data_IF_368275845776
#
_entry.id   IF_368275845776
#
_cell.length_a   1.000
_cell.length_b   1.000
_cell.length_c   1.000
_cell.angle_alpha   90.00
_cell.angle_beta   90.00
_cell.angle_gamma   90.00
#
_symmetry.space_group_name_H-M   'P 1'
#
loop_
_entity.id
_entity.type
_entity.pdbx_description
1 polymer ?
#
# COMPACT_ATOMS: atom_id res chain seq x y z
N UNK A 1 -17.70 -38.95 83.81
CA UNK A 1 -19.00 -39.33 84.28
C UNK A 1 -19.46 -39.39 82.99
N UNK A 2 -20.23 -41.00 82.99
CA UNK A 2 -21.19 -41.72 82.51
C UNK A 2 -22.08 -40.84 81.20
N UNK A 3 -22.38 -41.36 80.33
CA UNK A 3 -23.30 -42.85 80.11
C UNK A 3 -23.72 -43.02 78.69
N UNK A 4 -23.03 -44.02 78.16
CA UNK A 4 -24.26 -45.36 77.70
C UNK A 4 -25.01 -45.21 76.58
N UNK A 5 -25.25 -46.17 75.63
CA UNK A 5 -26.66 -46.46 74.86
C UNK A 5 -27.01 -45.83 73.57
N UNK A 6 -27.59 -46.38 72.54
CA UNK A 6 -28.31 -47.95 72.28
C UNK A 6 -27.66 -48.06 70.91
N UNK A 7 -27.04 -49.14 70.79
CA UNK A 7 -27.65 -49.79 69.56
C UNK A 7 -28.64 -49.84 68.77
N UNK A 8 -29.16 -49.23 67.33
CA UNK A 8 -30.13 -50.03 66.42
C UNK A 8 -29.75 -50.56 65.59
N UNK A 9 -29.52 -51.95 65.44
CA UNK A 9 -29.44 -52.13 64.04
C UNK A 9 -30.74 -52.25 63.00
N UNK A 10 -30.71 -51.84 61.50
CA UNK A 10 -31.26 -51.78 60.68
C UNK A 10 -30.66 -52.36 59.88
N UNK A 11 -31.17 -53.63 59.40
CA UNK A 11 -30.88 -54.25 58.35
C UNK A 11 -31.64 -54.52 57.27
N UNK A 12 -31.10 -52.83 56.23
CA UNK A 12 -31.61 -53.12 54.89
C UNK A 12 -31.03 -53.37 53.71
N UNK A 13 -31.75 -54.47 53.29
CA UNK A 13 -31.92 -55.23 52.11
C UNK A 13 -31.57 -54.53 50.62
N UNK A 14 -29.77 -54.35 50.61
CA UNK A 14 -29.70 -54.04 49.01
C UNK A 14 -30.35 -54.85 47.93
N UNK A 15 -31.19 -54.35 47.74
CA UNK A 15 -31.84 -55.66 46.20
C UNK A 15 -30.70 -54.99 45.01
N UNK A 16 -30.09 -55.32 44.82
CA UNK A 16 -29.00 -55.27 43.67
C UNK A 16 -29.86 -55.28 42.40
N UNK A 17 -30.46 -54.22 41.85
CA UNK A 17 -31.39 -54.66 40.18
C UNK A 17 -29.49 -54.46 39.60
N UNK A 18 -29.43 -55.58 38.89
CA UNK A 18 -28.55 -56.02 38.17
C UNK A 18 -29.42 -55.86 36.69
N UNK A 19 -29.30 -53.87 36.10
CA UNK A 19 -29.30 -53.56 35.02
C UNK A 19 -28.71 -54.73 34.14
N UNK A 20 -28.96 -55.49 32.89
CA UNK A 20 -28.43 -56.27 32.33
C UNK A 20 -27.09 -55.18 31.36
N UNK A 21 -26.21 -55.51 31.79
CA UNK A 21 -25.50 -54.43 30.84
C UNK A 21 -25.33 -55.09 29.09
N UNK A 22 -26.39 -54.40 28.18
CA UNK A 22 -26.63 -54.01 26.88
C UNK A 22 -25.29 -54.31 26.32
N UNK A 23 -24.61 -55.36 26.03
CA UNK A 23 -23.68 -56.01 24.85
C UNK A 23 -23.69 -55.06 23.70
N UNK A 24 -23.23 -53.64 23.90
CA UNK A 24 -22.86 -53.08 22.60
C UNK A 24 -22.59 -53.89 21.35
N UNK A 25 -23.06 -54.84 20.99
CA UNK A 25 -23.09 -55.43 19.63
C UNK A 25 -21.86 -54.79 19.21
N UNK A 26 -20.69 -54.58 19.25
CA UNK A 26 -19.45 -54.08 18.00
C UNK A 26 -19.77 -55.19 16.83
N UNK A 27 -20.79 -54.54 15.98
CA UNK A 27 -20.67 -54.94 14.77
C UNK A 27 -19.40 -54.03 14.28
N UNK A 28 -18.78 -55.22 13.81
CA UNK A 28 -17.21 -55.08 13.41
C UNK A 28 -17.78 -54.99 12.13
N UNK A 29 -18.43 -53.43 11.30
CA UNK A 29 -18.71 -52.90 10.19
C UNK A 29 -17.70 -53.87 8.83
N UNK A 30 -18.60 -54.54 8.05
CA UNK A 30 -17.22 -54.89 7.04
C UNK A 30 -16.71 -54.06 6.07
N UNK A 31 -15.48 -54.29 5.98
CA UNK A 31 -14.38 -52.99 4.98
C UNK A 31 -15.28 -53.06 3.92
N UNK A 32 -15.70 -51.92 3.43
CA UNK A 32 -16.33 -51.31 2.36
C UNK A 32 -15.36 -50.72 1.00
N UNK A 33 -15.65 -50.92 0.14
CA UNK A 33 -14.89 -49.94 -0.96
C UNK A 33 -15.67 -48.62 -1.24
N UNK A 34 -15.37 -47.80 -1.59
CA UNK A 34 -15.55 -46.49 -1.88
C UNK A 34 -15.40 -46.21 -3.23
N UNK A 35 -16.07 -45.87 -4.54
CA UNK A 35 -16.17 -45.61 -5.45
C UNK A 35 -15.14 -43.88 -6.19
N UNK A 36 -14.92 -43.33 -4.91
CA UNK A 36 -14.30 -42.02 -4.98
C UNK A 36 -13.66 -41.56 -3.75
N UNK A 37 -12.59 -41.38 -3.88
CA UNK A 37 -11.46 -41.21 -2.97
C UNK A 37 -10.91 -39.53 -3.00
N UNK A 38 -10.26 -39.09 -2.45
CA UNK A 38 -10.08 -37.82 -2.27
C UNK A 38 -8.35 -38.01 -1.23
N UNK A 39 -7.61 -37.50 -1.59
CA UNK A 39 -6.45 -37.95 -1.45
C UNK A 39 -5.31 -36.42 -0.92
N UNK A 40 -4.63 -36.40 0.01
CA UNK A 40 -3.59 -35.17 0.15
C UNK A 40 -2.34 -35.60 0.24
N UNK A 41 -1.95 -37.01 0.39
CA UNK A 41 -0.74 -37.52 0.34
C UNK A 41 -0.30 -38.09 -0.99
N UNK A 42 0.99 -38.09 -1.38
CA UNK A 42 1.51 -39.07 -2.51
C UNK A 42 1.49 -40.22 -2.63
N UNK A 43 0.48 -40.84 -1.43
CA UNK A 43 0.90 -42.58 -1.49
C UNK A 43 -1.06 -42.55 -0.87
N UNK A 44 -1.78 -43.38 -1.42
CA UNK A 44 -2.89 -43.89 -1.41
C UNK A 44 -2.48 -45.16 -0.59
N UNK A 45 -3.71 -45.26 1.02
CA UNK A 45 -3.51 -45.97 1.91
C UNK A 45 -4.76 -46.79 1.63
N UNK A 46 -4.78 -47.98 2.06
CA UNK A 46 -5.94 -48.89 2.29
C UNK A 46 -7.07 -48.16 2.99
N UNK A 47 -6.91 -47.57 4.19
CA UNK A 47 -7.62 -46.67 4.43
C UNK A 47 -8.39 -45.37 3.79
N UNK A 48 -7.82 -45.04 2.65
CA UNK A 48 -7.88 -43.85 1.83
C UNK A 48 -9.09 -44.55 0.69
N UNK A 49 -9.24 -46.00 0.32
CA UNK A 49 -9.51 -46.57 -0.34
C UNK A 49 -11.06 -47.42 0.26
N UNK A 50 -11.15 -47.81 1.45
CA UNK A 50 -12.14 -48.78 2.25
C UNK A 50 -11.94 -48.38 3.53
N UNK A 51 -13.75 -48.18 3.98
CA UNK A 51 -14.13 -48.15 4.73
C UNK A 51 -13.89 -49.05 5.90
N UNK A 52 -13.98 -48.73 7.19
CA UNK A 52 -13.77 -50.08 8.57
C UNK A 52 -12.26 -50.66 7.99
N UNK A 53 -11.41 -50.28 7.43
CA UNK A 53 -9.87 -50.61 7.11
C UNK A 53 -8.92 -51.29 8.38
N UNK A 54 -9.52 -50.46 9.53
CA UNK A 54 -8.94 -50.75 10.85
C UNK A 54 -7.85 -50.99 11.18
N UNK A 55 -6.54 -52.50 11.54
CA UNK A 55 -5.20 -51.95 11.16
C UNK A 55 -4.24 -51.78 10.05
N UNK A 56 -5.34 -52.10 9.14
CA UNK A 56 -4.55 -51.80 7.60
C UNK A 56 -4.62 -50.26 7.25
N UNK A 57 -5.67 -49.69 7.94
CA UNK A 57 -5.76 -48.32 7.60
C UNK A 57 -4.53 -47.97 6.83
N UNK A 58 -3.36 -47.43 7.52
CA UNK A 58 -2.11 -47.19 7.14
C UNK A 58 -1.00 -48.04 5.69
N UNK A 59 -1.67 -48.80 5.87
CA UNK A 59 -0.80 -50.19 4.69
C UNK A 59 -0.67 -49.09 3.18
N UNK A 60 0.26 -48.85 2.71
CA UNK A 60 0.64 -48.01 1.33
C UNK A 60 0.10 -48.80 0.57
N UNK A 61 -1.04 -48.33 -0.57
CA UNK A 61 -1.56 -49.47 -1.72
C UNK A 61 -1.01 -49.35 -3.33
N UNK A 62 -1.11 -47.49 -3.42
CA UNK A 62 -0.61 -47.09 -4.56
C UNK A 62 -0.43 -45.84 -4.74
N UNK A 63 0.59 -45.39 -5.63
CA UNK A 63 1.31 -43.90 -5.55
C UNK A 63 -0.12 -42.87 -6.26
N UNK A 64 -0.31 -41.73 -5.35
CA UNK A 64 -1.06 -40.65 -5.79
C UNK A 64 -1.27 -40.50 -7.45
N UNK A 65 -2.23 -39.59 -8.01
CA UNK A 65 -2.25 -39.24 -8.96
C UNK A 65 -1.18 -37.77 -9.02
N UNK A 66 -1.17 -37.31 -10.20
CA UNK A 66 -0.72 -36.21 -10.14
C UNK A 66 -0.79 -35.16 -9.49
N UNK A 67 -0.95 -33.94 -9.17
CA UNK A 67 -1.31 -33.33 -7.94
C UNK A 67 -2.17 -32.22 -8.97
N UNK A 68 -3.41 -32.23 -8.35
CA UNK A 68 -5.39 -31.59 -9.14
C UNK A 68 -4.95 -32.55 -9.88
N UNK A 69 -5.42 -33.63 -10.03
CA UNK A 69 -5.69 -34.60 -10.96
C UNK A 69 -6.74 -35.95 -10.66
N UNK A 70 -7.55 -36.47 -11.45
CA UNK A 70 -7.92 -37.71 -11.08
C UNK A 70 -7.44 -38.72 -11.92
N UNK A 71 -7.25 -39.87 -11.16
CA UNK A 71 -7.01 -41.15 -11.53
C UNK A 71 -7.90 -42.53 -11.47
N UNK A 72 -8.25 -43.33 -12.11
CA UNK A 72 -8.99 -44.30 -12.11
C UNK A 72 -8.31 -45.40 -12.21
N UNK A 73 -8.87 -46.55 -10.89
CA UNK A 73 -8.62 -47.56 -10.72
C UNK A 73 -9.52 -48.45 -10.86
N UNK A 74 -8.99 -49.78 -11.85
CA UNK A 74 -10.22 -51.15 -11.61
C UNK A 74 -10.28 -51.37 -10.45
N UNK A 75 -11.41 -52.14 -10.35
CA UNK A 75 -11.54 -52.73 -9.10
C UNK A 75 -10.49 -54.24 -9.11
N UNK A 76 -10.42 -55.29 -9.95
CA UNK A 76 -9.70 -56.23 -10.26
C UNK A 76 -8.31 -55.82 -9.65
N UNK A 77 -7.60 -54.21 -9.94
CA UNK A 77 -6.40 -54.33 -9.39
C UNK A 77 -6.57 -53.84 -7.92
N UNK A 78 -7.14 -52.89 -7.66
CA UNK A 78 -7.55 -52.77 -6.11
C UNK A 78 -7.31 -53.79 -5.56
N UNK A 79 -8.67 -55.07 -5.81
CA UNK A 79 -8.74 -56.57 -4.96
C UNK A 79 -7.39 -57.08 -5.01
N UNK A 80 -6.60 -57.08 -6.38
CA UNK A 80 -5.83 -57.61 -6.27
C UNK A 80 -4.53 -57.24 -5.43
N UNK A 81 -4.12 -56.01 -5.17
CA UNK A 81 -3.45 -55.36 -4.29
C UNK A 81 -3.78 -55.60 -3.29
N UNK A 82 -4.90 -55.05 -2.18
CA UNK A 82 -5.93 -55.54 -1.52
C UNK A 82 -5.32 -56.78 -0.64
N UNK A 83 -5.65 -58.06 -1.89
CA UNK A 83 -4.88 -59.53 -1.28
C UNK A 83 -3.57 -59.86 -1.17
N UNK A 84 -2.66 -58.72 -1.93
CA UNK A 84 -1.80 -58.91 -1.63
C UNK A 84 -0.70 -58.29 -0.56
N UNK A 85 -1.91 -57.17 0.24
CA UNK A 85 -1.53 -56.54 1.51
C UNK A 85 -2.29 -57.40 2.87
N UNK A 86 -3.14 -58.60 2.23
CA UNK A 86 -3.43 -59.07 3.24
C UNK A 86 -4.98 -58.90 3.87
N UNK A 87 -5.69 -57.88 2.68
CA UNK A 87 -6.99 -57.75 2.95
C UNK A 87 -8.11 -58.22 2.29
N UNK A 88 -8.36 -58.65 3.25
CA UNK A 88 -9.79 -60.00 2.62
C UNK A 88 -11.24 -59.45 3.39
N UNK A 89 -12.09 -60.14 2.24
CA UNK A 89 -13.35 -59.91 2.86
C UNK A 89 -14.18 -58.35 2.56
N UNK A 90 -13.44 -57.04 1.38
CA UNK A 90 -13.76 -56.28 1.05
C UNK A 90 -15.04 -56.34 0.25
N UNK A 91 -16.71 -55.94 0.61
CA UNK A 91 -17.59 -55.64 0.05
C UNK A 91 -17.34 -54.86 -1.07
N UNK A 92 -17.54 -54.63 -2.53
CA UNK A 92 -17.55 -53.94 -3.13
C UNK A 92 -18.79 -53.38 -3.82
N UNK A 93 -19.60 -53.88 -3.71
CA UNK A 93 -21.26 -53.68 -4.10
C UNK A 93 -20.76 -53.81 -5.95
N UNK A 94 -21.59 -52.79 -6.66
CA UNK A 94 -21.47 -52.47 -8.18
C UNK A 94 -20.61 -51.99 -7.93
N UNK A 95 -19.30 -51.32 -7.60
CA UNK A 95 -18.31 -50.31 -8.42
C UNK A 95 -17.87 -51.13 -8.91
N UNK A 96 -17.13 -50.74 -10.31
CA UNK A 96 -16.51 -51.12 -11.33
C UNK A 96 -15.10 -50.70 -11.58
N UNK A 97 -15.15 -49.59 -11.15
CA UNK A 97 -13.94 -48.84 -11.14
C UNK A 97 -13.95 -47.37 -9.74
N UNK A 98 -13.19 -47.38 -9.08
CA UNK A 98 -12.50 -46.63 -7.89
C UNK A 98 -11.65 -45.07 -8.93
N UNK A 99 -12.16 -44.06 -8.30
CA UNK A 99 -11.75 -42.34 -8.83
C UNK A 99 -10.80 -42.07 -7.83
N UNK A 100 -9.78 -41.62 -7.93
CA UNK A 100 -8.71 -41.60 -6.80
C UNK A 100 -8.40 -39.89 -7.49
N UNK A 101 -8.90 -39.01 -6.76
CA UNK A 101 -8.72 -37.82 -6.84
C UNK A 101 -7.33 -36.91 -5.99
N UNK A 102 -6.50 -36.30 -6.14
CA UNK A 102 -5.51 -36.05 -5.26
C UNK A 102 -5.31 -34.43 -5.23
N UNK A 103 -5.92 -33.95 -4.00
CA UNK A 103 -6.05 -32.79 -4.14
C UNK A 103 -4.51 -31.79 -4.41
N UNK A 104 -4.87 -30.27 -4.90
CA UNK A 104 -3.74 -29.54 -5.01
C UNK A 104 -3.82 -28.32 -4.70
N UNK A 105 -3.02 -27.63 -3.90
CA UNK A 105 -2.89 -26.41 -4.08
C UNK A 105 -2.36 -25.60 -4.93
N UNK A 106 -3.19 -24.28 -5.29
CA UNK A 106 -2.91 -23.41 -6.38
C UNK A 106 -1.92 -22.02 -5.73
N UNK A 107 -1.29 -21.79 -6.32
CA UNK A 107 -0.48 -20.74 -6.07
C UNK A 107 -0.71 -20.04 -7.47
N UNK A 108 -1.46 -19.10 -7.67
CA UNK A 108 -1.79 -18.23 -8.73
C UNK A 108 -0.36 -17.29 -8.92
N UNK A 109 -0.12 -17.03 -10.23
CA UNK A 109 0.81 -16.40 -10.31
C UNK A 109 1.25 -14.60 -9.75
N UNK A 110 -0.21 -14.30 -9.75
CA UNK A 110 -0.58 -12.98 -8.79
C UNK A 110 -0.25 -12.98 -7.45
N UNK A 111 0.13 -14.45 -6.52
CA UNK A 111 -0.09 -14.61 -5.10
C UNK A 111 1.71 -14.38 -4.80
N UNK A 112 1.97 -15.16 -5.89
CA UNK A 112 3.65 -14.99 -6.31
C UNK A 112 4.30 -13.79 -6.43
N UNK A 113 3.59 -13.08 -7.32
CA UNK A 113 4.01 -11.63 -7.49
C UNK A 113 4.14 -10.44 -6.14
N UNK A 114 2.63 -10.62 -5.52
CA UNK A 114 2.40 -9.97 -3.94
C UNK A 114 3.38 -10.80 -3.36
N UNK A 115 4.04 -11.89 -3.19
CA UNK A 115 4.49 -12.56 -2.71
C UNK A 115 6.22 -11.69 -2.00
N UNK A 116 6.32 -11.86 -3.65
CA UNK A 116 7.95 -11.26 -4.09
C UNK A 116 8.37 -9.80 -3.35
N UNK A 117 7.07 -8.92 -4.23
CA UNK A 117 6.79 -7.58 -3.89
C UNK A 117 6.88 -7.19 -2.24
N UNK A 118 5.93 -7.87 -1.61
CA UNK A 118 6.26 -7.76 -0.37
C UNK A 118 7.82 -8.17 0.81
N UNK A 119 8.25 -9.39 0.02
CA UNK A 119 9.19 -9.07 -0.01
C UNK A 119 10.51 -8.66 0.24
N UNK A 120 10.25 -7.63 -0.86
CA UNK A 120 11.06 -6.70 -1.13
C UNK A 120 10.62 -5.29 -0.47
N UNK A 121 9.48 -5.05 -0.03
CA UNK A 121 8.86 -4.12 0.32
C UNK A 121 10.20 -3.18 1.55
N UNK A 122 10.16 -1.78 0.89
CA UNK A 122 11.06 -0.77 1.50
C UNK A 122 12.38 -1.55 1.88
N UNK A 123 12.80 -2.41 1.44
CA UNK A 123 14.47 -2.85 1.37
C UNK A 123 15.02 -2.66 0.21
N UNK A 124 16.10 -2.45 0.28
CA UNK A 124 17.27 -2.32 -1.02
C UNK A 124 17.06 -1.35 -2.06
N UNK A 125 16.09 0.22 -1.13
CA UNK A 125 15.75 0.87 -2.26
C UNK A 125 14.48 0.92 -2.68
N UNK A 126 13.99 0.05 -2.80
CA UNK A 126 12.65 0.34 -3.11
C UNK A 126 11.31 0.31 -2.24
N UNK A 127 10.76 0.91 -3.06
CA UNK A 127 9.42 1.38 -1.94
C UNK A 127 8.36 0.63 -1.90
N UNK A 128 7.11 1.24 -1.79
CA UNK A 128 6.14 0.22 -1.47
C UNK A 128 5.66 -0.94 -2.37
N UNK A 129 5.27 -2.13 -1.99
CA UNK A 129 5.17 -3.23 -2.87
C UNK A 129 3.95 -2.87 -3.85
N UNK A 130 2.70 -2.38 -3.60
CA UNK A 130 1.95 -1.61 -4.47
C UNK A 130 2.82 -1.20 -5.98
N UNK A 131 4.36 -0.44 -5.33
CA UNK A 131 4.59 0.00 -6.72
C UNK A 131 6.05 -0.25 -7.56
N UNK A 132 6.06 -1.85 -6.91
CA UNK A 132 6.89 -3.10 -7.71
C UNK A 132 6.18 -3.72 -8.42
N UNK A 133 6.72 -4.03 -9.94
CA UNK A 133 6.56 -4.83 -10.82
C UNK A 133 7.82 -5.57 -10.72
N UNK A 134 6.69 -7.03 -10.81
CA UNK A 134 7.81 -7.96 -11.00
C UNK A 134 7.52 -8.88 -12.24
N UNK A 135 8.55 -9.18 -12.28
CA UNK A 135 8.87 -10.26 -14.05
C UNK A 135 9.87 -11.53 -13.18
N UNK A 136 9.28 -12.75 -13.66
CA UNK A 136 9.81 -13.78 -13.42
C UNK A 136 10.87 -14.05 -14.95
N UNK A 137 11.92 -15.06 -14.03
CA UNK A 137 12.95 -15.60 -15.33
C UNK A 137 12.46 -16.44 -16.04
N UNK A 138 11.22 -17.71 -15.48
CA UNK A 138 10.38 -19.09 -16.09
C UNK A 138 9.54 -17.92 -15.35
N UNK A 139 8.57 -18.37 -16.81
CA UNK A 139 7.42 -17.24 -16.34
C UNK A 139 6.71 -17.98 -15.11
N UNK A 140 5.88 -16.94 -14.07
CA UNK A 140 5.29 -17.66 -12.98
C UNK A 140 3.70 -18.18 -13.04
N UNK A 141 3.91 -19.70 -14.33
CA UNK A 141 2.64 -20.31 -14.48
C UNK A 141 1.99 -20.86 -13.01
N UNK A 142 0.71 -20.49 -13.41
CA UNK A 142 0.47 -21.63 -11.38
C UNK A 142 1.15 -22.64 -11.11
N UNK A 143 1.31 -22.35 -10.40
CA UNK A 143 2.22 -23.69 -9.54
C UNK A 143 0.83 -24.51 -8.96
N UNK A 144 1.02 -26.24 -8.97
CA UNK A 144 0.45 -26.79 -8.00
C UNK A 144 1.39 -27.24 -6.90
N UNK A 145 1.02 -27.09 -6.06
CA UNK A 145 1.52 -27.67 -4.41
C UNK A 145 0.65 -28.64 -3.71
N UNK A 146 1.40 -30.05 -3.22
CA UNK A 146 0.71 -30.42 -2.25
C UNK A 146 -0.45 -29.35 -1.24
N UNK A 147 -1.90 -30.15 -1.31
CA UNK A 147 -2.57 -29.39 -0.28
C UNK A 147 -2.18 -29.32 0.91
N UNK A 148 -1.15 -30.30 1.49
CA UNK A 148 -0.88 -30.50 2.90
C UNK A 148 -0.08 -28.84 3.17
N UNK A 149 0.21 -28.36 2.24
CA UNK A 149 0.83 -26.99 2.07
C UNK A 149 0.30 -25.95 2.35
N UNK A 150 -0.51 -25.84 3.26
CA UNK A 150 -1.55 -24.72 3.97
C UNK A 150 -0.81 -23.31 4.93
N UNK A 151 0.46 -23.15 4.51
CA UNK A 151 0.89 -22.03 5.11
C UNK A 151 1.03 -21.02 4.14
N UNK A 152 1.30 -20.15 4.94
CA UNK A 152 1.26 -18.73 3.76
C UNK A 152 3.22 -18.68 3.32
N UNK A 153 3.75 -18.29 2.31
CA UNK A 153 4.79 -17.67 1.60
C UNK A 153 5.75 -17.01 2.51
N UNK A 154 6.67 -17.33 3.49
CA UNK A 154 7.56 -17.24 4.56
C UNK A 154 8.93 -16.40 3.22
N UNK A 155 9.31 -15.24 3.33
CA UNK A 155 10.96 -15.38 2.85
C UNK A 155 12.24 -15.67 3.96
N UNK A 156 12.66 -16.65 3.02
CA UNK A 156 13.69 -16.79 3.91
C UNK A 156 15.05 -16.42 3.70
N UNK A 157 15.60 -16.49 2.25
CA UNK A 157 16.27 -16.03 1.67
C UNK A 157 16.04 -14.96 0.96
N UNK A 158 16.62 -13.41 0.83
CA UNK A 158 16.31 -12.34 0.09
C UNK A 158 17.32 -11.89 -0.80
N UNK A 159 17.61 -11.82 -1.88
CA UNK A 159 18.83 -11.05 -2.77
C UNK A 159 18.46 -10.93 -3.57
N UNK A 160 19.10 -9.04 -3.57
CA UNK A 160 18.51 -8.03 -4.67
C UNK A 160 19.59 -7.34 -5.00
N UNK A 161 19.59 -6.97 -6.71
CA UNK A 161 21.10 -6.39 -6.84
C UNK A 161 20.14 -4.85 -7.46
N UNK A 162 19.78 -4.32 -6.89
CA UNK A 162 19.17 -2.34 -7.54
C UNK A 162 20.02 -2.60 -8.41
N UNK A 163 21.31 -2.58 -9.37
CA UNK A 163 21.40 -1.98 -10.24
C UNK A 163 21.09 -2.84 -11.32
N UNK A 164 20.53 -4.18 -11.18
CA UNK A 164 20.11 -5.08 -12.97
C UNK A 164 18.73 -5.28 -12.64
N UNK A 165 18.04 -4.90 -11.30
CA UNK A 165 16.83 -5.28 -10.49
C UNK A 165 16.63 -6.37 -11.02
N UNK A 166 17.61 -7.71 -10.27
CA UNK A 166 17.50 -8.75 -10.53
C UNK A 166 17.03 -8.98 -8.55
N UNK A 167 16.34 -10.12 -8.35
CA UNK A 167 16.15 -10.38 -7.62
C UNK A 167 16.01 -12.40 -7.65
N UNK A 168 16.85 -12.99 -6.03
CA UNK A 168 16.64 -14.08 -6.08
C UNK A 168 16.19 -14.67 -4.73
N UNK A 169 14.94 -14.90 -4.70
CA UNK A 169 14.40 -15.25 -3.55
C UNK A 169 13.72 -16.59 -3.09
N UNK A 170 14.09 -17.21 -2.08
CA UNK A 170 13.69 -18.49 -1.42
C UNK A 170 13.00 -18.35 -0.41
N UNK A 171 11.45 -18.83 -0.47
CA UNK A 171 10.31 -19.27 0.16
C UNK A 171 10.43 -20.56 1.03
N UNK A 172 9.96 -20.67 2.35
CA UNK A 172 9.01 -21.42 3.09
C UNK A 172 7.87 -21.60 3.26
N UNK A 173 7.13 -22.79 3.34
CA UNK A 173 6.02 -23.18 3.48
C UNK A 173 5.46 -23.83 4.29
N UNK A 174 4.60 -24.29 5.30
CA UNK A 174 4.78 -24.75 6.40
C UNK A 174 3.52 -25.59 5.72
N UNK A 175 4.13 -27.42 5.76
CA UNK A 175 3.80 -28.35 6.11
C UNK A 175 2.72 -29.19 6.96
N UNK A 176 1.20 -29.26 7.23
CA UNK A 176 0.73 -29.63 8.11
C UNK A 176 1.44 -30.93 8.65
N UNK A 177 1.54 -32.19 6.70
CA UNK A 177 1.74 -33.55 7.11
C UNK A 177 3.31 -33.34 7.95
N UNK A 178 3.91 -33.16 7.35
CA UNK A 178 5.50 -32.35 7.52
C UNK A 178 5.80 -31.55 8.24
N UNK A 179 6.94 -31.77 9.35
CA UNK A 179 7.52 -30.76 9.91
C UNK A 179 8.74 -30.32 9.32
N UNK A 180 9.28 -30.58 8.20
CA UNK A 180 9.90 -29.80 7.30
C UNK A 180 9.68 -28.80 6.22
N UNK A 181 9.25 -27.71 6.16
CA UNK A 181 8.74 -26.48 5.55
C UNK A 181 9.18 -26.88 3.74
N UNK A 182 7.98 -26.60 2.85
CA UNK A 182 8.59 -27.13 1.40
C UNK A 182 9.18 -25.51 1.15
N UNK A 183 10.46 -25.84 0.26
CA UNK A 183 11.54 -24.82 -0.29
C UNK A 183 10.57 -24.54 -1.47
N UNK A 184 10.65 -22.76 -2.02
CA UNK A 184 10.75 -22.54 -3.11
C UNK A 184 10.92 -21.59 -3.06
N UNK A 185 12.31 -21.08 -4.50
CA UNK A 185 13.09 -20.17 -5.14
C UNK A 185 12.36 -19.94 -6.12
N UNK A 186 12.25 -18.67 -6.45
CA UNK A 186 12.04 -17.39 -7.26
C UNK A 186 12.93 -16.35 -7.80
N UNK A 187 13.30 -16.25 -9.23
CA UNK A 187 14.36 -15.43 -9.58
C UNK A 187 13.66 -14.82 -10.69
N UNK A 188 14.12 -13.73 -11.04
CA UNK A 188 13.79 -12.17 -11.91
C UNK A 188 13.91 -11.29 -11.60
N UNK A 189 13.45 -10.05 -12.20
CA UNK A 189 13.63 -9.08 -12.40
C UNK A 189 12.52 -8.14 -11.25
N UNK A 190 12.49 -6.86 -10.11
CA UNK A 190 11.95 -6.19 -9.62
C UNK A 190 11.96 -4.95 -9.96
N UNK A 191 11.20 -3.97 -10.19
CA UNK A 191 11.45 -2.53 -10.64
C UNK A 191 10.16 -2.11 -10.11
N UNK A 192 10.84 -0.97 -9.20
CA UNK A 192 9.76 0.42 -8.59
C UNK A 192 9.18 1.32 -9.92
N UNK A 193 7.79 0.96 -10.75
CA UNK A 193 7.48 1.98 -10.78
C UNK A 193 6.46 2.93 -10.43
N UNK A 194 6.09 3.74 -11.16
CA UNK A 194 5.37 4.86 -10.86
C UNK A 194 3.90 5.16 -11.73
N UNK A 195 2.77 5.25 -11.34
CA UNK A 195 1.80 5.99 -11.79
C UNK A 195 1.62 7.22 -12.55
N UNK A 196 1.91 7.34 -13.64
CA UNK A 196 2.37 8.94 -14.51
C UNK A 196 1.51 9.41 -15.36
N UNK A 197 1.07 10.69 -15.32
CA UNK A 197 0.71 11.48 -16.92
C UNK A 197 1.19 11.29 -17.75
N UNK A 198 0.92 10.82 -19.08
CA UNK A 198 1.49 10.52 -20.19
C UNK A 198 0.61 10.78 -21.37
N UNK A 199 1.14 11.71 -22.20
CA UNK A 199 0.54 12.40 -23.56
C UNK A 199 0.04 11.15 -24.50
N UNK A 200 -1.34 11.18 -24.84
CA UNK A 200 -2.09 10.50 -25.75
C UNK A 200 -1.29 11.18 -27.01
N UNK A 201 -1.16 12.30 -27.55
CA UNK A 201 -0.90 12.53 -28.79
C UNK A 201 0.14 14.10 -28.67
N UNK A 202 0.41 14.04 -29.81
CA UNK A 202 1.37 15.27 -29.86
C UNK A 202 0.61 16.82 -29.16
N UNK A 203 1.52 17.19 -28.57
CA UNK A 203 0.55 18.71 -28.23
C UNK A 203 1.60 19.79 -28.18
N UNK A 204 1.16 20.95 -28.49
CA UNK A 204 2.10 22.23 -29.02
C UNK A 204 2.26 22.87 -27.42
N UNK A 205 3.07 24.30 -27.67
CA UNK A 205 3.28 24.99 -26.25
C UNK A 205 2.07 26.05 -26.31
N UNK A 206 1.63 25.97 -25.29
CA UNK A 206 0.52 27.09 -24.51
C UNK A 206 -0.97 26.18 -24.97
N UNK A 207 -0.97 25.30 -25.67
CA UNK A 207 -2.36 24.09 -25.98
C UNK A 207 -2.80 24.23 -24.63
N UNK A 208 -3.93 23.63 -24.33
CA UNK A 208 -4.47 23.28 -22.90
C UNK A 208 -5.12 21.76 -22.92
N UNK A 209 -4.35 21.34 -22.16
CA UNK A 209 -4.32 19.59 -21.85
C UNK A 209 -6.05 19.49 -21.42
N UNK A 210 -6.46 18.29 -22.82
CA UNK A 210 -8.09 17.79 -22.56
C UNK A 210 -7.69 16.51 -21.55
N UNK A 211 -8.87 16.21 -21.06
CA UNK A 211 -9.00 15.09 -20.41
C UNK A 211 -8.65 13.59 -21.69
N UNK A 212 -8.77 13.81 -22.17
CA UNK A 212 -8.93 12.88 -23.81
C UNK A 212 -7.36 12.74 -23.68
N UNK A 213 -6.49 13.47 -23.57
CA UNK A 213 -5.06 13.70 -23.81
C UNK A 213 -3.94 13.38 -23.08
N UNK A 214 -4.26 12.79 -21.67
CA UNK A 214 -3.65 12.37 -20.84
C UNK A 214 -4.41 10.75 -20.33
N UNK A 215 -3.20 10.16 -20.53
CA UNK A 215 -3.73 9.18 -20.22
C UNK A 215 -2.86 8.57 -18.80
N UNK A 216 -3.26 7.36 -18.14
CA UNK A 216 -2.24 7.17 -16.98
C UNK A 216 -1.61 5.86 -17.06
N UNK A 217 -0.38 5.80 -17.16
CA UNK A 217 0.17 4.44 -17.11
C UNK A 217 1.47 4.35 -16.21
N UNK A 218 2.12 2.82 -15.76
CA UNK A 218 2.69 3.04 -15.38
C UNK A 218 4.29 2.33 -15.47
N UNK A 219 5.23 3.42 -14.91
CA UNK A 219 6.47 3.81 -16.00
C UNK A 219 7.55 3.23 -14.99
N UNK A 220 8.50 2.90 -15.14
CA UNK A 220 9.71 3.03 -14.10
C UNK A 220 9.99 4.51 -13.61
N UNK A 221 10.39 4.29 -12.29
CA UNK A 221 10.31 5.05 -11.67
C UNK A 221 11.90 6.01 -11.63
N UNK A 222 13.19 5.22 -12.34
CA UNK A 222 14.37 5.62 -12.61
C UNK A 222 13.99 6.45 -14.20
N UNK A 223 13.19 6.34 -15.21
CA UNK A 223 12.72 6.92 -15.99
C UNK A 223 11.91 8.12 -16.38
N UNK A 224 11.59 8.13 -14.67
CA UNK A 224 10.75 9.40 -14.61
C UNK A 224 11.35 10.21 -13.83
N UNK A 225 12.13 11.10 -14.38
CA UNK A 225 12.65 12.20 -13.98
C UNK A 225 12.53 13.78 -12.77
N UNK A 226 12.37 13.72 -12.12
CA UNK A 226 11.52 14.65 -11.19
C UNK A 226 10.00 14.32 -11.00
N UNK A 227 9.38 15.58 -10.24
CA UNK A 227 7.99 15.39 -9.84
C UNK A 227 6.83 14.53 -10.66
N UNK A 228 6.66 13.48 -11.10
CA UNK A 228 5.17 13.49 -11.68
C UNK A 228 4.33 14.47 -11.83
N UNK A 229 3.49 14.91 -12.30
CA UNK A 229 1.95 15.48 -13.05
C UNK A 229 0.51 14.21 -12.63
N UNK A 230 0.39 14.34 -11.87
CA UNK A 230 -0.90 13.86 -11.87
C UNK A 230 -2.06 14.06 -12.75
N UNK A 231 -2.75 13.28 -13.32
CA UNK A 231 -3.81 13.56 -14.28
C UNK A 231 -4.33 14.61 -14.08
N UNK A 232 -5.61 14.51 -12.71
CA UNK A 232 -5.91 15.52 -12.28
C UNK A 232 -5.50 16.77 -12.19
N UNK A 233 -4.34 17.19 -11.84
CA UNK A 233 -3.31 18.25 -11.85
C UNK A 233 -3.47 18.93 -13.48
N UNK A 234 -3.06 17.86 -14.10
CA UNK A 234 -2.94 18.27 -15.53
C UNK A 234 -3.65 18.65 -16.87
N UNK A 235 -4.80 18.37 -16.21
CA UNK A 235 -6.33 18.58 -17.31
C UNK A 235 -6.72 20.05 -17.01
N UNK A 236 -6.80 20.67 -17.81
CA UNK A 236 -7.19 22.13 -17.66
C UNK A 236 -5.70 23.52 -17.99
N UNK A 237 -4.35 22.37 -17.77
CA UNK A 237 -3.26 23.59 -17.64
C UNK A 237 -2.91 23.48 -19.34
N UNK A 238 -1.69 24.18 -19.46
CA UNK A 238 -1.27 24.40 -20.58
C UNK A 238 0.71 23.98 -20.35
N UNK A 239 0.81 23.17 -21.73
CA UNK A 239 2.54 23.29 -21.77
C UNK A 239 3.07 24.32 -21.80
N UNK A 240 4.17 24.52 -20.97
CA UNK A 240 5.42 25.15 -21.33
C UNK A 240 6.22 24.92 -22.37
N UNK A 241 6.24 23.93 -23.15
CA UNK A 241 6.87 23.47 -24.33
C UNK A 241 6.07 21.91 -24.79
N UNK A 242 6.29 22.45 -26.16
CA UNK A 242 5.41 20.98 -27.33
C UNK A 242 6.20 19.81 -26.84
N UNK A 243 5.56 18.92 -26.64
CA UNK A 243 5.41 17.81 -26.04
C UNK A 243 5.05 16.12 -26.95
N UNK A 244 5.79 15.61 -27.19
CA UNK A 244 5.64 14.48 -27.50
C UNK A 244 4.53 13.15 -27.48
N UNK A 245 3.50 12.62 -27.72
CA UNK A 245 3.31 11.08 -27.53
C UNK A 245 4.04 10.90 -27.06
N UNK A 246 3.40 9.71 -25.45
CA UNK A 246 4.05 8.81 -24.90
C UNK A 246 4.93 9.87 -24.01
N UNK A 247 5.43 10.70 -23.88
CA UNK A 247 6.04 11.41 -22.47
C UNK A 247 5.59 11.49 -21.62
N UNK A 248 6.05 11.06 -20.45
CA UNK A 248 5.83 11.22 -19.33
C UNK A 248 5.50 12.98 -18.58
N UNK A 249 4.65 13.16 -18.00
CA UNK A 249 4.23 14.89 -18.02
C UNK A 249 5.00 14.61 -16.34
N UNK A 250 5.48 15.78 -16.12
CA UNK A 250 5.94 16.54 -15.14
C UNK A 250 5.61 18.06 -14.37
N UNK A 251 5.68 17.78 -13.04
CA UNK A 251 5.12 19.10 -12.98
C UNK A 251 5.44 20.49 -13.48
N UNK A 252 6.77 20.35 -13.60
CA UNK A 252 7.58 21.51 -14.53
C UNK A 252 6.99 21.74 -15.47
N UNK A 253 6.44 20.91 -16.41
CA UNK A 253 6.18 21.04 -17.69
C UNK A 253 4.97 21.76 -18.07
N UNK A 254 3.91 21.88 -17.03
CA UNK A 254 2.59 22.18 -17.28
C UNK A 254 2.65 23.49 -16.25
N UNK A 255 1.51 24.76 -16.99
CA UNK A 255 1.16 25.96 -16.39
C UNK A 255 -0.02 26.08 -16.04
N UNK A 256 -0.56 26.88 -15.74
CA UNK A 256 -2.09 27.68 -15.63
C UNK A 256 -2.12 28.25 -16.92
N UNK A 257 -3.37 28.01 -17.45
CA UNK A 257 -3.67 28.37 -18.70
C UNK A 257 -3.86 30.28 -18.62
N UNK A 258 -3.51 31.24 -19.98
CA UNK A 258 -3.34 32.56 -19.48
C UNK A 258 -4.81 32.29 -19.79
N UNK A 259 -5.36 33.53 -19.31
CA UNK A 259 -6.66 33.37 -19.34
C UNK A 259 -6.52 34.89 -20.47
N UNK A 260 -5.67 35.95 -19.82
CA UNK A 260 -5.71 37.26 -20.67
C UNK A 260 -4.12 37.04 -21.44
N UNK A 261 -3.82 37.39 -22.52
CA UNK A 261 -3.06 37.24 -23.92
C UNK A 261 -2.31 38.86 -24.17
N UNK A 262 -1.03 38.94 -23.74
CA UNK A 262 -0.69 40.18 -24.39
C UNK A 262 -1.35 40.17 -26.17
N UNK A 263 -1.40 41.85 -26.31
CA UNK A 263 -2.37 42.79 -26.97
C UNK A 263 -3.45 42.42 -27.18
N UNK A 264 -4.42 41.17 -26.33
CA UNK A 264 -5.49 41.12 -26.42
C UNK A 264 -6.49 41.88 -26.26
N UNK A 265 -7.54 41.96 -26.39
CA UNK A 265 -8.66 43.09 -25.63
C UNK A 265 -9.16 42.84 -24.46
N UNK A 266 -9.30 43.16 -23.67
CA UNK A 266 -9.75 42.71 -22.93
C UNK A 266 -10.97 43.81 -21.65
N UNK A 267 -12.13 42.65 -20.88
CA UNK A 267 -12.58 43.70 -20.19
C UNK A 267 -11.78 44.41 -18.96
N UNK A 268 -11.79 45.30 -18.38
CA UNK A 268 -11.48 45.91 -17.33
C UNK A 268 -12.47 46.04 -16.17
N UNK A 269 -12.98 45.57 -15.42
CA UNK A 269 -13.71 45.45 -14.06
C UNK A 269 -13.09 46.80 -12.79
N UNK A 270 -13.86 47.66 -12.87
CA UNK A 270 -13.31 48.78 -11.70
C UNK A 270 -14.77 48.18 -10.64
N UNK A 271 -14.61 47.37 -9.52
CA UNK A 271 -15.15 47.55 -8.51
C UNK A 271 -14.83 48.24 -7.11
N UNK A 272 -15.80 48.86 -6.62
CA UNK A 272 -15.64 49.60 -5.11
C UNK A 272 -17.03 49.61 -4.60
N UNK A 273 -17.03 49.43 -2.81
CA UNK A 273 -18.64 49.40 -2.61
C UNK A 273 -19.45 50.91 -3.11
N UNK A 274 -20.73 49.98 -3.73
CA UNK A 274 -21.79 50.75 -4.36
C UNK A 274 -21.17 51.66 -5.75
N UNK A 275 -20.06 50.47 -6.27
CA UNK A 275 -19.93 50.97 -7.95
C UNK A 275 -18.79 49.98 -8.68
N UNK A 276 -19.83 49.48 -9.91
CA UNK A 276 -18.93 48.76 -10.73
C UNK A 276 -19.57 49.37 -11.69
N UNK A 277 -18.36 49.21 -12.58
CA UNK A 277 -17.32 50.43 -13.94
C UNK A 277 -16.43 49.37 -14.98
N UNK A 278 -17.15 49.43 -15.92
CA UNK A 278 -16.52 48.14 -17.16
C UNK A 278 -16.04 49.16 -18.02
N UNK A 279 -14.56 49.01 -19.09
CA UNK A 279 -14.21 49.73 -19.82
C UNK A 279 -13.84 48.38 -20.22
N UNK A 280 -13.28 49.43 -22.10
CA UNK A 280 -12.24 48.39 -22.85
C UNK A 280 -11.10 48.62 -22.78
N UNK A 281 -9.87 47.90 -22.66
CA UNK A 281 -8.46 47.79 -22.46
C UNK A 281 -7.75 46.97 -23.41
N UNK A 282 -6.59 46.72 -23.97
CA UNK A 282 -5.63 45.94 -24.33
C UNK A 282 -4.64 45.54 -23.39
N UNK A 283 -4.54 44.21 -23.30
CA UNK A 283 -3.49 43.70 -22.26
C UNK A 283 -2.03 43.96 -22.77
N UNK A 284 -1.52 44.25 -21.86
CA UNK A 284 0.16 44.22 -22.17
C UNK A 284 1.16 43.43 -21.99
N UNK A 285 0.61 42.69 -21.13
CA UNK A 285 1.07 41.20 -20.53
C UNK A 285 0.08 40.18 -20.57
N UNK A 286 0.68 39.26 -20.66
CA UNK A 286 -0.26 38.08 -20.45
C UNK A 286 -0.35 37.30 -18.73
N UNK A 287 -1.61 36.91 -18.54
CA UNK A 287 -1.57 36.59 -17.40
C UNK A 287 -2.48 35.19 -17.16
N UNK A 288 -2.50 34.06 -15.89
CA UNK A 288 -3.24 33.22 -15.92
C UNK A 288 -4.19 33.80 -14.73
N UNK A 289 -5.28 33.05 -14.14
CA UNK A 289 -5.97 33.82 -13.27
C UNK A 289 -5.82 33.38 -11.69
N UNK A 290 -5.68 35.08 -11.14
CA UNK A 290 -5.28 35.11 -10.05
C UNK A 290 -4.01 36.42 -10.49
N UNK A 291 -3.45 36.01 -11.65
CA UNK A 291 -2.05 36.85 -11.95
C UNK A 291 -2.35 38.37 -11.85
N UNK A 292 -1.14 39.98 -11.54
CA UNK A 292 -1.56 40.89 -11.43
C UNK A 292 -0.37 41.03 -12.97
N UNK A 293 -1.90 42.11 -13.87
CA UNK A 293 -1.19 42.08 -15.54
C UNK A 293 -1.96 43.95 -15.39
N UNK A 294 -0.72 44.20 -16.48
CA UNK A 294 -0.61 45.84 -17.14
C UNK A 294 -1.82 45.95 -17.99
N UNK A 295 -2.75 46.69 -18.07
CA UNK A 295 -3.61 47.25 -19.40
C UNK A 295 -3.89 48.50 -19.58
N UNK A 296 -3.54 48.47 -20.93
CA UNK A 296 -3.80 49.88 -21.65
C UNK A 296 -5.35 50.45 -21.56
N UNK A 297 -6.07 51.39 -21.05
CA UNK A 297 -7.53 51.83 -21.42
C UNK A 297 -7.02 52.68 -22.72
N UNK A 298 -8.22 52.28 -23.52
CA UNK A 298 -7.72 52.41 -24.53
C UNK A 298 -8.61 53.73 -24.75
N UNK A 299 -9.56 54.13 -23.74
CA UNK A 299 -10.04 55.67 -24.05
C UNK A 299 -9.36 56.52 -22.77
N UNK A 300 -8.56 56.22 -22.00
CA UNK A 300 -8.03 56.91 -21.30
C UNK A 300 -6.44 57.12 -21.41
N UNK A 301 -6.07 55.92 -22.68
CA UNK A 301 -4.78 56.10 -22.84
C UNK A 301 -3.63 55.93 -21.46
N UNK A 302 -4.24 55.40 -20.62
CA UNK A 302 -3.35 55.32 -19.18
C UNK A 302 -3.21 53.80 -19.12
N UNK A 303 -2.08 53.09 -18.56
CA UNK A 303 -1.68 52.01 -18.33
C UNK A 303 -2.61 51.70 -16.79
N UNK A 304 -3.46 50.54 -16.63
CA UNK A 304 -3.91 50.23 -15.02
C UNK A 304 -3.32 48.44 -14.99
N UNK A 305 -3.33 48.51 -13.64
CA UNK A 305 -2.75 47.55 -13.16
C UNK A 305 -4.07 46.68 -12.87
N UNK A 306 -4.11 45.45 -13.13
CA UNK A 306 -5.45 44.72 -12.43
C UNK A 306 -5.32 42.85 -12.05
N UNK A 307 -6.32 42.57 -11.63
CA UNK A 307 -5.48 41.06 -11.48
C UNK A 307 -6.37 40.38 -12.25
N UNK A 308 -6.41 39.26 -13.02
CA UNK A 308 -6.81 38.25 -14.05
C UNK A 308 -7.66 37.79 -13.20
N UNK A 309 -9.25 38.27 -13.55
CA UNK A 309 -10.54 37.49 -12.89
C UNK A 309 -11.19 36.48 -13.66
N UNK A 310 -11.30 36.07 -15.09
CA UNK A 310 -11.56 35.31 -15.91
C UNK A 310 -10.99 35.85 -17.39
N UNK A 311 -11.13 34.49 -18.37
CA UNK A 311 -10.56 34.70 -19.51
C UNK A 311 -11.13 36.30 -20.43
N UNK A 312 -10.20 36.90 -20.83
CA UNK A 312 -10.00 38.52 -21.28
C UNK A 312 -10.50 39.57 -20.28
N UNK A 313 -11.04 38.96 -18.66
CA UNK A 313 -11.00 39.87 -17.48
C UNK A 313 -10.33 40.43 -16.59
N UNK A 314 -10.18 41.62 -16.68
CA UNK A 314 -8.82 41.92 -15.31
C UNK A 314 -10.06 42.89 -14.53
N UNK A 315 -9.68 42.68 -13.13
CA UNK A 315 -10.41 43.48 -12.28
C UNK A 315 -9.42 44.17 -11.43
N UNK A 316 -9.59 45.44 -11.47
CA UNK A 316 -8.79 46.54 -10.69
C UNK A 316 -9.99 46.57 -9.22
N UNK A 317 -9.39 46.60 -8.33
CA UNK A 317 -10.17 46.65 -6.69
C UNK A 317 -9.19 47.98 -6.16
N UNK A 318 -10.00 49.17 -6.41
CA UNK A 318 -9.86 50.49 -5.81
C UNK A 318 -9.25 50.17 -4.18
N UNK A 319 -8.32 50.73 -4.24
CA UNK A 319 -7.43 50.45 -3.02
C UNK A 319 -8.69 51.71 -2.05
N UNK A 320 -9.50 51.13 -0.43
CA UNK A 320 -10.21 51.79 -0.16
C UNK A 320 -8.99 52.99 0.72
N UNK A 321 -9.04 53.91 0.21
CA UNK A 321 -7.89 55.11 0.65
C UNK A 321 -8.88 55.05 2.16
N UNK A 322 -8.60 54.39 2.96
CA UNK A 322 -8.56 54.61 4.68
C UNK A 322 -8.20 56.15 5.01
N UNK A 323 -9.11 56.71 4.57
CA UNK A 323 -8.65 58.30 5.06
C UNK A 323 -8.04 59.11 6.55
N UNK A 324 -7.20 58.36 7.06
CA UNK A 324 -7.25 59.33 8.26
C UNK A 324 -7.73 59.87 8.75
N UNK A 325 -9.19 59.76 9.42
CA UNK A 325 -9.74 60.57 9.91
C UNK A 325 -8.78 61.60 11.29
N UNK A 326 -8.30 62.76 10.78
CA UNK A 326 -7.62 63.79 11.74
C UNK A 326 -8.47 63.62 13.15
N UNK A 327 -8.25 63.70 14.16
CA UNK A 327 -9.11 64.36 15.09
C UNK A 327 -9.12 65.54 15.30
N UNK A 328 -10.26 66.23 15.65
CA UNK A 328 -11.22 66.91 15.29
C UNK A 328 -10.65 68.08 16.86
N UNK A 329 -9.99 68.98 15.71
CA UNK A 329 -9.88 70.19 17.02
C UNK A 329 -10.51 70.40 17.50
N UNK A 330 -11.38 70.44 18.98
CA UNK A 330 -11.85 71.49 19.43
C UNK A 330 -10.47 72.37 19.93
N UNK A 331 -11.53 74.00 19.49
CA UNK A 331 -10.66 75.06 19.57
C UNK A 331 -11.98 75.84 21.09
N UNK A 332 -11.26 75.33 22.36
CA UNK A 332 -11.12 76.02 23.33
C UNK A 332 -10.44 76.90 23.76
N UNK A 333 -10.51 78.11 23.54
CA UNK A 333 -10.20 79.50 24.13
C UNK A 333 -10.28 79.38 25.55
N UNK A 334 -9.24 79.61 26.35
CA UNK A 334 -9.10 80.41 27.51
C UNK A 334 -7.92 80.40 28.26
N UNK A 335 -7.23 81.77 28.47
CA UNK A 335 -6.56 82.48 29.67
C UNK A 335 -5.35 81.76 30.26
N UNK A 336 -4.26 81.86 29.92
CA UNK A 336 -3.16 82.24 31.12
C UNK A 336 -3.47 82.14 32.84
N UNK A 337 -2.34 81.75 33.18
CA UNK A 337 -2.04 81.74 34.32
C UNK A 337 -0.14 81.24 34.42
N UNK A 338 0.96 82.09 34.93
CA UNK A 338 2.46 81.67 34.86
C UNK A 338 1.77 81.55 36.43
N UNK A 339 3.34 79.81 36.39
CA UNK A 339 3.95 79.92 37.46
C UNK A 339 4.99 78.98 37.18
N UNK A 340 6.04 79.28 37.77
CA UNK A 340 7.53 79.12 37.35
C UNK A 340 7.87 77.13 37.79
N UNK A 341 8.97 76.92 38.01
CA UNK A 341 9.50 75.24 37.79
C UNK A 341 9.66 75.02 38.94
N UNK A 342 9.73 73.60 39.39
CA UNK A 342 10.48 72.90 40.12
C UNK A 342 11.06 71.75 39.95
N UNK A 343 12.03 70.96 40.49
CA UNK A 343 12.83 70.34 40.23
C UNK A 343 12.98 68.91 39.66
N UNK A 344 13.28 68.25 38.58
CA UNK A 344 13.74 66.75 37.91
C UNK A 344 14.41 65.93 39.16
N UNK A 345 13.94 64.89 39.29
CA UNK A 345 14.54 63.75 39.94
C UNK A 345 14.67 62.79 39.34
N UNK A 346 16.07 63.01 39.07
CA UNK A 346 17.18 62.17 38.38
C UNK A 346 17.25 60.50 39.04
N UNK A 347 16.71 60.09 39.78
CA UNK A 347 16.53 58.83 40.40
C UNK A 347 16.12 57.86 40.09
N UNK A 348 14.84 57.21 39.21
CA UNK A 348 14.27 56.44 38.44
C UNK A 348 14.37 55.59 37.86
N UNK A 349 15.85 56.34 36.86
CA UNK A 349 15.62 55.60 34.96
C UNK A 349 16.84 54.82 35.76
N UNK A 350 17.24 54.28 36.72
CA UNK A 350 18.54 53.38 36.95
C UNK A 350 18.41 52.15 37.21
N UNK A 351 16.94 51.78 37.63
CA UNK A 351 17.01 50.21 38.16
C UNK A 351 16.25 49.45 36.93
N UNK A 352 16.44 49.39 35.66
CA UNK A 352 15.56 48.44 35.09
C UNK A 352 16.74 47.52 33.73
N UNK A 353 18.19 47.92 34.04
CA UNK A 353 18.97 47.18 33.63
C UNK A 353 19.80 46.34 34.03
N UNK A 354 19.41 45.14 34.94
CA UNK A 354 20.07 44.25 35.37
C UNK A 354 18.93 43.08 35.63
N UNK A 355 18.95 42.14 34.87
CA UNK A 355 19.44 40.51 35.11
C UNK A 355 18.66 39.91 33.78
N UNK A 356 19.96 39.46 32.77
CA UNK A 356 19.45 38.62 32.30
C UNK A 356 20.97 37.15 32.49
N UNK A 357 20.60 36.14 33.35
CA UNK A 357 21.66 34.99 33.44
C UNK A 357 21.62 34.23 31.52
N UNK A 358 22.94 34.54 31.41
CA UNK A 358 23.41 33.32 29.88
C UNK A 358 23.60 31.94 30.51
N UNK A 359 23.03 30.65 30.42
CA UNK A 359 23.35 29.43 31.00
C UNK A 359 24.56 29.13 29.54
N UNK A 360 25.88 28.79 30.35
CA UNK A 360 26.88 28.08 29.23
C UNK A 360 26.66 26.67 28.61
N UNK A 361 26.34 26.82 27.06
CA UNK A 361 26.61 24.99 26.51
C UNK A 361 28.18 24.64 26.51
N UNK A 362 27.73 23.75 27.03
CA UNK A 362 29.18 22.84 27.10
C UNK A 362 29.58 22.39 25.87
N UNK A 363 30.57 22.71 25.49
CA UNK A 363 31.08 21.44 24.56
C UNK A 363 32.17 20.99 24.95
N UNK A 364 31.44 19.81 23.87
CA UNK A 364 31.97 18.23 24.36
C UNK A 364 32.85 17.88 22.89
N UNK A 365 34.55 17.96 22.96
CA UNK A 365 35.38 16.85 22.33
C UNK A 365 35.26 16.13 21.47
N UNK A 366 35.04 15.52 20.64
CA UNK A 366 35.33 14.36 20.25
C UNK A 366 36.41 14.01 19.37
N UNK A 367 37.45 13.26 20.33
CA UNK A 367 38.63 13.05 19.77
C UNK A 367 38.32 11.91 18.80
N UNK A 368 39.25 11.87 17.48
CA UNK A 368 39.84 10.92 16.39
C UNK A 368 40.50 10.13 16.61
N UNK A 369 40.74 8.84 16.79
CA UNK A 369 41.85 8.11 16.61
C UNK A 369 42.11 7.53 15.49
N UNK A 370 43.47 8.05 14.93
CA UNK A 370 44.39 8.15 14.06
C UNK A 370 44.67 6.46 14.02
N UNK A 371 44.37 5.36 12.98
CA UNK A 371 44.76 4.11 12.76
C UNK A 371 45.70 4.01 11.78
N UNK A 372 46.75 3.27 12.46
CA UNK A 372 47.85 2.86 11.84
C UNK A 372 48.20 1.92 10.76
N UNK A 373 48.77 2.23 9.97
CA UNK A 373 49.33 1.24 8.93
C UNK A 373 50.42 0.41 8.93
N UNK A 374 50.26 -0.63 9.15
CA UNK A 374 50.59 -1.77 9.12
C UNK A 374 50.82 -2.65 8.00
N UNK A 375 52.05 -2.42 7.27
CA UNK A 375 52.42 -3.75 6.34
C UNK A 375 52.67 -4.72 6.92
N UNK A 376 52.40 -6.06 6.49
CA UNK A 376 52.88 -7.49 6.35
C UNK A 376 53.26 -8.24 4.95
N UNK A 377 54.38 -8.02 4.57
CA UNK A 377 54.46 -9.13 3.17
C UNK A 377 54.11 -10.72 3.24
N UNK A 378 53.93 -11.43 2.43
CA UNK A 378 54.50 -12.17 1.64
C UNK A 378 54.34 -14.11 2.81
N UNK A 379 53.60 -14.60 1.97
CA UNK A 379 53.81 -16.01 1.32
C UNK A 379 52.81 -16.63 0.27
#
# INVERSE_FOLDING_TARGET
>A
MTMIRATLATLSALLALALPAAAADDFIASPTLRASVTVTSDVVRVGDLIDNAGSAALIPVYRSPDLGTTGTLTIGQVLSVLRAKQVIGVMTGDIKEVQVTRLARTLASKDLETAVASALERRFGLGDAANITVTFDRGAAEMRLDASNTGALQPVATRYDARSGRFDIAFEIANDNNPTPTKLRFSGTAIETVEVAVLTRDIDRADTLKASDVALERRPKAEVTGEPASRERSVGMQLRRAMRAGTPLRAADIVKPDFVVRDQAVTVIFQAPGLYLTTRGKAVESGAEGDTVSVLNLQSKRTLTGVVTGRGQVTIQGASQSVPMAPAVEQTSSLKRDEAPAPVDTAALLRSLVHTPASPAQIAEAQIPQARVSQAQAK
#
